data_IF_913342988313
#
_entry.id   IF_913342988313
#
_cell.length_a   1.000
_cell.length_b   1.000
_cell.length_c   1.000
_cell.angle_alpha   90.00
_cell.angle_beta   90.00
_cell.angle_gamma   90.00
#
_symmetry.space_group_name_H-M   'P 1'
#
loop_
_entity.id
_entity.type
_entity.pdbx_description
1 polymer ?
#
# COMPACT_ATOMS: atom_id res chain seq x y z
N UNK A 1 5.00 11.01 16.64
CA UNK A 1 4.88 10.40 15.41
C UNK A 1 5.32 11.62 14.44
N UNK A 2 6.35 10.99 13.78
CA UNK A 2 6.40 12.23 12.55
C UNK A 2 6.16 12.00 11.26
N UNK A 3 4.58 11.93 11.58
CA UNK A 3 3.60 12.12 10.07
C UNK A 3 3.41 12.58 8.94
N UNK A 4 4.17 13.60 8.79
CA UNK A 4 5.15 14.04 7.83
C UNK A 4 6.32 13.37 6.61
N UNK A 5 6.85 12.99 7.35
CA UNK A 5 7.97 12.21 6.55
C UNK A 5 7.14 11.14 6.19
N UNK A 6 6.87 10.33 6.95
CA UNK A 6 5.37 9.12 6.06
C UNK A 6 4.79 9.72 4.98
N UNK A 7 4.13 10.50 4.96
CA UNK A 7 2.87 11.63 3.98
C UNK A 7 3.87 11.85 2.88
N UNK A 8 4.97 12.42 3.19
CA UNK A 8 5.82 12.56 2.10
C UNK A 8 6.15 11.44 1.00
N UNK A 9 6.21 10.23 1.76
CA UNK A 9 6.95 9.28 0.82
C UNK A 9 5.77 9.04 0.37
N UNK A 10 4.45 9.19 0.68
CA UNK A 10 2.87 8.53 -0.16
C UNK A 10 3.19 9.49 -1.72
N UNK A 11 3.38 10.79 -1.41
CA UNK A 11 3.24 11.71 -1.98
C UNK A 11 4.43 11.61 -3.49
N UNK A 12 5.41 11.69 -3.18
CA UNK A 12 6.80 10.98 -3.98
C UNK A 12 6.15 10.44 -4.95
N UNK A 13 5.63 8.64 -4.29
CA UNK A 13 5.39 7.97 -4.62
C UNK A 13 4.40 8.03 -5.84
N UNK A 14 3.19 8.64 -5.53
CA UNK A 14 2.07 9.16 -6.54
C UNK A 14 2.41 9.73 -7.64
N UNK A 15 3.39 10.72 -7.23
CA UNK A 15 3.94 11.77 -8.18
C UNK A 15 4.84 10.73 -9.00
N UNK A 16 5.95 10.04 -8.35
CA UNK A 16 6.34 9.27 -9.84
C UNK A 16 5.49 8.17 -10.44
N UNK A 17 4.77 7.95 -10.01
CA UNK A 17 3.33 7.13 -10.41
C UNK A 17 2.60 7.88 -11.74
N UNK A 18 2.46 8.74 -11.82
CA UNK A 18 1.76 10.12 -12.53
C UNK A 18 2.67 10.81 -13.21
N UNK A 19 4.25 10.36 -13.66
CA UNK A 19 5.37 10.95 -14.33
C UNK A 19 5.13 9.78 -15.49
N UNK A 20 4.78 8.16 -15.35
CA UNK A 20 4.49 7.01 -16.28
C UNK A 20 3.42 8.04 -17.22
N UNK A 21 4.04 7.67 -18.64
CA UNK A 21 2.55 7.73 -19.74
C UNK A 21 1.77 6.70 -19.61
N UNK A 22 0.71 6.90 -19.49
CA UNK A 22 -0.68 6.66 -19.40
C UNK A 22 -0.87 6.21 -18.40
N UNK A 23 -0.41 6.89 -17.14
CA UNK A 23 -0.90 6.42 -15.94
C UNK A 23 -1.66 7.30 -15.16
N UNK A 24 -2.32 7.19 -14.64
CA UNK A 24 -2.90 8.23 -13.51
C UNK A 24 -3.29 7.84 -12.40
N UNK A 25 -2.70 8.15 -11.25
CA UNK A 25 -2.95 8.31 -9.78
C UNK A 25 -4.58 9.01 -9.33
N UNK A 26 -5.11 8.91 -8.78
CA UNK A 26 -6.25 10.03 -7.99
C UNK A 26 -6.57 9.53 -7.18
N UNK A 27 -7.19 10.72 -6.01
CA UNK A 27 -7.66 10.43 -4.95
C UNK A 27 -9.24 10.23 -4.96
N UNK A 28 -9.43 9.19 -3.97
CA UNK A 28 -10.91 8.77 -4.17
C UNK A 28 -11.66 9.20 -2.48
N UNK A 29 -12.58 9.07 -2.58
CA UNK A 29 -13.65 9.13 -1.62
C UNK A 29 -13.41 7.85 -0.36
N UNK A 30 -13.05 6.75 -0.76
CA UNK A 30 -12.73 5.79 -0.06
C UNK A 30 -11.89 6.31 1.03
N UNK A 31 -10.77 6.67 1.22
CA UNK A 31 -10.06 7.30 2.48
C UNK A 31 -8.88 8.23 1.47
N UNK A 32 -8.02 8.89 2.39
CA UNK A 32 -7.45 10.17 1.94
C UNK A 32 -5.84 8.99 1.45
N UNK A 33 -5.99 7.96 1.98
CA UNK A 33 -4.79 7.08 1.53
C UNK A 33 -4.76 5.99 0.18
N UNK A 34 -6.43 6.33 -0.01
CA UNK A 34 -6.64 5.14 -1.39
C UNK A 34 -6.78 6.16 -2.27
N UNK A 35 -6.29 5.62 -3.10
CA UNK A 35 -5.85 6.38 -4.88
C UNK A 35 -6.70 5.25 -6.11
N UNK A 36 -7.17 5.76 -6.48
CA UNK A 36 -7.38 5.04 -8.26
C UNK A 36 -6.74 4.96 -8.87
N UNK A 37 -5.92 4.01 -9.52
CA UNK A 37 -4.75 3.71 -10.34
C UNK A 37 -5.50 3.27 -11.41
N UNK A 38 -5.11 4.28 -12.73
CA UNK A 38 -6.04 4.17 -13.69
C UNK A 38 -4.78 3.67 -14.84
N UNK A 39 -5.14 3.14 -16.24
CA UNK A 39 -4.41 2.79 -17.65
C UNK A 39 -3.89 1.53 -17.58
N UNK A 40 -2.64 0.83 -16.91
CA UNK A 40 -2.65 -0.44 -17.16
C UNK A 40 -3.71 -2.08 -16.25
N UNK A 41 -3.75 -1.61 -14.95
CA UNK A 41 -4.59 -2.32 -14.32
C UNK A 41 -5.60 -2.31 -13.66
N UNK A 42 -6.24 -0.48 -13.61
CA UNK A 42 -7.38 -0.41 -13.31
C UNK A 42 -7.69 -0.44 -11.65
N UNK A 43 -7.35 0.06 -10.87
CA UNK A 43 -7.23 -0.28 -9.72
C UNK A 43 -7.41 0.56 -8.84
N UNK A 44 -7.78 0.04 -7.38
CA UNK A 44 -7.45 0.62 -6.12
C UNK A 44 -6.48 0.35 -5.40
N UNK A 45 -4.92 1.78 -4.96
CA UNK A 45 -4.05 1.57 -4.02
C UNK A 45 -3.94 2.60 -2.72
N UNK A 46 -4.04 1.30 -1.74
CA UNK A 46 -3.91 1.98 -0.31
C UNK A 46 -2.63 2.14 0.16
N UNK A 47 -2.04 2.83 0.04
CA UNK A 47 -0.76 3.56 0.00
C UNK A 47 -0.54 3.64 1.72
N UNK A 48 0.63 3.47 2.23
CA UNK A 48 1.31 3.64 3.99
C UNK A 48 2.40 3.91 4.00
N UNK A 49 2.78 4.87 4.02
CA UNK A 49 4.50 5.32 4.11
C UNK A 49 5.22 5.61 5.80
N UNK A 50 6.20 4.47 5.62
CA UNK A 50 7.13 4.66 6.82
C UNK A 50 8.43 5.14 7.29
N UNK A 51 8.89 6.24 7.19
CA UNK A 51 10.15 6.50 7.01
C UNK A 51 11.43 6.31 7.81
N UNK A 52 11.32 5.59 8.94
CA UNK A 52 12.09 5.15 10.36
C UNK A 52 11.60 3.85 10.92
N UNK A 53 13.03 3.37 11.26
CA UNK A 53 13.20 2.24 11.76
C UNK A 53 12.51 2.33 13.06
N UNK A 54 11.99 1.19 13.64
CA UNK A 54 11.52 0.35 12.67
C UNK A 54 10.42 0.78 11.91
N UNK A 55 10.24 -0.16 10.89
CA UNK A 55 9.16 0.13 10.04
C UNK A 55 7.95 -0.79 10.39
N UNK A 56 6.75 0.26 11.18
CA UNK A 56 5.83 -0.26 11.58
C UNK A 56 4.62 0.22 11.20
N UNK A 57 3.82 -0.09 10.47
CA UNK A 57 2.44 0.51 9.50
C UNK A 57 1.11 0.74 10.29
N UNK A 58 0.42 1.43 10.54
CA UNK A 58 -1.12 1.51 10.67
C UNK A 58 -2.05 0.95 9.33
N UNK A 59 -2.18 -0.41 9.31
CA UNK A 59 -3.63 -0.65 7.95
C UNK A 59 -4.49 -0.93 8.64
N UNK A 60 -5.42 0.65 8.67
CA UNK A 60 -6.98 1.05 9.23
C UNK A 60 -7.88 -0.14 8.64
N UNK A 61 -8.56 -1.38 9.88
CA UNK A 61 -9.83 -2.58 9.53
C UNK A 61 -10.55 -1.54 8.61
N UNK A 62 -11.15 -0.53 9.19
CA UNK A 62 -12.17 0.29 8.17
C UNK A 62 -12.09 0.09 6.88
N UNK A 63 -10.58 0.82 6.45
CA UNK A 63 -10.75 0.56 5.10
C UNK A 63 -10.50 0.01 3.97
N UNK A 64 -9.94 -0.94 5.37
CA UNK A 64 -9.94 -2.70 4.11
C UNK A 64 -11.33 -3.51 3.82
N UNK A 65 -12.48 -3.03 5.08
CA UNK A 65 -13.27 -3.48 4.84
C UNK A 65 -14.01 -2.36 3.74
N UNK A 66 -13.69 -1.40 3.52
CA UNK A 66 -14.61 -0.65 2.37
C UNK A 66 -14.09 -1.28 1.22
N UNK A 67 -12.58 -1.39 0.90
CA UNK A 67 -11.76 -2.01 -0.27
C UNK A 67 -12.46 -3.23 -0.85
N UNK A 68 -12.52 -4.14 0.33
CA UNK A 68 -13.56 -4.92 -0.12
C UNK A 68 -14.80 -5.34 -0.44
N UNK A 69 -15.79 -3.80 0.08
CA UNK A 69 -16.71 -3.76 -0.55
C UNK A 69 -17.00 -3.21 -1.88
N UNK A 70 -15.60 -2.85 -2.73
CA UNK A 70 -15.66 -2.15 -4.20
C UNK A 70 -15.65 -3.64 -5.39
N UNK A 71 -16.33 -3.25 -6.57
CA UNK A 71 -16.08 -4.37 -7.41
C UNK A 71 -14.55 -4.28 -8.19
N UNK A 72 -13.48 -3.51 -8.10
CA UNK A 72 -12.31 -2.96 -8.23
C UNK A 72 -11.52 -3.76 -8.02
N UNK A 73 -10.43 -4.62 -8.41
CA UNK A 73 -9.04 -4.79 -7.47
C UNK A 73 -8.53 -4.04 -7.01
N UNK A 74 -7.65 -4.43 -5.62
CA UNK A 74 -7.06 -3.37 -5.06
C UNK A 74 -5.95 -4.07 -4.39
N UNK A 75 -5.42 -3.28 -3.86
CA UNK A 75 -3.15 -3.63 -3.33
C UNK A 75 -3.37 -2.15 -2.33
N UNK A 76 -2.49 -3.73 -1.30
CA UNK A 76 -2.00 -2.31 -0.22
C UNK A 76 -0.74 -2.43 -0.44
N UNK A 77 -0.19 -0.78 -0.25
CA UNK A 77 1.46 -0.45 -0.74
C UNK A 77 1.71 0.12 0.87
N UNK A 78 3.27 -1.02 1.15
CA UNK A 78 3.69 -0.23 2.54
C UNK A 78 5.11 0.07 2.13
N UNK A 79 5.32 1.28 1.92
CA UNK A 79 6.51 2.17 1.42
C UNK A 79 7.24 2.36 3.05
N UNK A 80 8.31 1.93 2.58
CA UNK A 80 9.69 2.19 3.63
C UNK A 80 10.99 2.97 2.97
N UNK A 81 11.69 3.91 3.75
CA UNK A 81 13.06 4.13 3.65
C UNK A 81 12.84 4.98 2.66
N UNK A 82 12.64 4.90 1.43
CA UNK A 82 12.44 5.76 -0.26
C UNK A 82 11.22 6.14 -0.23
N UNK A 83 10.44 6.30 -1.67
CA UNK A 83 9.42 6.69 -1.88
C UNK A 83 8.91 5.41 -3.47
N UNK A 84 10.14 4.53 -3.60
CA UNK A 84 10.44 3.32 -4.54
C UNK A 84 10.62 1.97 -3.71
N UNK A 85 10.86 2.03 -2.67
CA UNK A 85 10.83 0.73 -1.62
C UNK A 85 10.11 0.60 -1.21
N UNK A 86 9.18 -0.48 -0.88
CA UNK A 86 8.03 -0.92 0.12
C UNK A 86 7.50 -2.72 -0.20
N UNK A 87 6.20 -3.32 -0.23
CA UNK A 87 5.65 -4.13 -0.27
C UNK A 87 4.28 -3.60 -1.22
N UNK A 88 4.09 -4.74 -2.32
CA UNK A 88 3.00 -4.33 -2.92
C UNK A 88 2.07 -5.56 -2.38
N UNK A 89 1.09 -5.55 -2.03
CA UNK A 89 -0.39 -7.18 -1.41
C UNK A 89 -1.44 -7.00 -1.85
N UNK A 90 -1.39 -7.95 -2.40
CA UNK A 90 -2.59 -7.95 -3.42
C UNK A 90 -4.28 -8.34 -2.12
N UNK A 91 -5.42 -8.63 -2.57
CA UNK A 91 -6.53 -8.40 -1.77
C UNK A 91 -6.00 -10.32 -0.90
N UNK A 92 -5.55 -10.86 -1.49
CA UNK A 92 -5.46 -12.27 -0.85
C UNK A 92 -4.27 -12.45 0.33
N UNK A 93 -3.15 -11.54 0.00
CA UNK A 93 -2.30 -11.39 0.40
C UNK A 93 -2.66 -10.61 2.09
N UNK A 94 -3.60 -9.71 1.94
CA UNK A 94 -3.84 -8.71 3.26
C UNK A 94 -4.82 -9.97 3.81
N UNK A 95 -5.57 -10.57 3.03
CA UNK A 95 -6.63 -11.23 3.62
C UNK A 95 -5.77 -12.56 4.39
N UNK A 96 -4.82 -13.08 3.86
CA UNK A 96 -4.33 -13.80 4.82
C UNK A 96 -3.29 -13.70 6.27
N UNK A 97 -3.07 -12.27 5.87
CA UNK A 97 -2.09 -11.61 7.05
C UNK A 97 -3.35 -10.96 8.04
N UNK A 98 -4.14 -10.30 7.76
CA UNK A 98 -5.19 -10.45 8.92
C UNK A 98 -5.83 -11.52 9.49
N UNK A 99 -5.82 -12.41 8.87
CA UNK A 99 -6.70 -13.30 9.82
C UNK A 99 -5.48 -14.20 10.44
N UNK A 100 -4.24 -14.43 10.04
CA UNK A 100 -3.00 -15.34 10.52
C UNK A 100 -1.69 -14.54 11.42
N UNK A 101 -1.36 -13.42 10.57
CA UNK A 101 -0.09 -12.96 10.90
C UNK A 101 -0.19 -11.22 11.66
N UNK A 102 -1.17 -10.03 11.50
CA UNK A 102 -1.06 -9.00 11.84
C UNK A 102 -2.16 -9.05 13.05
N UNK A 103 -1.45 -8.46 13.89
CA UNK A 103 -2.10 -8.43 15.28
C UNK A 103 -2.81 -7.07 14.95
N UNK A 104 -4.51 -7.03 15.55
CA UNK A 104 -4.98 -6.13 15.63
C UNK A 104 -5.13 -4.77 16.51
N UNK A 105 -4.80 -4.24 16.53
CA UNK A 105 -4.49 -3.05 17.67
C UNK A 105 -5.63 -2.32 18.49
N UNK A 106 -5.70 -1.64 19.58
CA UNK A 106 -6.67 -1.22 20.17
C UNK A 106 -7.70 0.00 19.24
N UNK A 107 -7.09 0.57 18.63
CA UNK A 107 -7.06 1.76 17.76
C UNK A 107 -7.39 1.44 16.23
N UNK A 108 -7.73 0.03 16.22
CA UNK A 108 -8.71 -0.63 15.11
C UNK A 108 -7.99 -0.68 13.62
N UNK A 109 -6.33 -0.33 13.75
CA UNK A 109 -5.55 -0.67 13.21
C UNK A 109 -5.01 -2.13 12.96
N UNK A 110 -4.84 -3.04 11.73
CA UNK A 110 -3.65 -4.01 11.61
C UNK A 110 -1.87 -3.50 11.65
N UNK A 111 -1.94 -4.06 12.45
CA UNK A 111 0.19 -3.52 12.78
C UNK A 111 1.02 -4.54 12.02
N UNK A 112 1.20 -4.00 10.62
CA UNK A 112 2.27 -5.08 10.07
C UNK A 112 3.70 -4.93 10.32
N UNK A 113 4.70 -5.42 10.30
CA UNK A 113 6.22 -4.71 9.95
C UNK A 113 6.66 -5.31 9.33
N UNK A 114 8.23 -5.04 9.32
CA UNK A 114 8.84 -6.03 8.17
C UNK A 114 9.30 -7.50 8.66
N UNK A 115 9.90 -8.05 7.84
CA UNK A 115 10.44 -9.61 8.00
C UNK A 115 9.07 -10.54 8.13
N UNK A 116 9.14 -11.65 9.33
CA UNK A 116 7.82 -12.66 9.21
C UNK A 116 6.43 -12.25 9.32
N UNK A 117 6.34 -10.71 9.59
CA UNK A 117 4.78 -10.26 8.75
C UNK A 117 4.70 -9.61 7.57
N UNK A 118 5.61 -9.84 6.63
CA UNK A 118 5.42 -9.60 4.94
C UNK A 118 6.30 -10.77 4.26
N UNK A 119 6.42 -11.93 4.91
CA UNK A 119 7.20 -13.34 4.20
C UNK A 119 6.87 -13.99 3.07
N UNK A 120 5.24 -13.54 2.77
CA UNK A 120 4.74 -13.81 1.22
C UNK A 120 5.08 -13.02 0.45
N UNK A 121 5.49 -11.65 0.73
CA UNK A 121 5.75 -10.59 -0.30
C UNK A 121 7.17 -10.21 -0.19
N UNK A 122 8.16 -10.67 -1.65
CA UNK A 122 8.97 -9.58 -1.87
C UNK A 122 8.95 -8.16 -1.62
N UNK A 123 10.02 -7.80 -1.18
CA UNK A 123 10.30 -6.06 -1.11
C UNK A 123 10.17 -5.61 -2.59
N UNK A 124 9.94 -4.56 -2.78
CA UNK A 124 10.28 -3.83 -4.07
C UNK A 124 11.31 -2.94 -3.81
N UNK A 125 12.18 -2.89 -4.51
CA UNK A 125 13.21 -1.73 -5.21
C UNK A 125 13.02 -0.76 -5.62
N UNK A 126 12.14 -0.77 -6.43
CA UNK A 126 11.80 0.49 -7.71
C UNK A 126 10.20 0.47 -8.04
N UNK A 127 10.26 1.65 -9.08
CA UNK A 127 8.93 1.56 -9.12
C UNK A 127 8.39 0.74 -10.37
N UNK A 128 9.88 0.59 -10.78
CA UNK A 128 9.72 -0.64 -12.27
C UNK A 128 9.43 -2.12 -11.32
N UNK A 129 9.72 -2.29 -10.70
CA UNK A 129 9.29 -3.80 -9.83
C UNK A 129 7.77 -3.47 -9.34
N UNK A 130 7.33 -2.10 -9.22
CA UNK A 130 5.83 -2.28 -8.80
C UNK A 130 5.02 -2.22 -10.14
N UNK A 131 5.13 -1.83 -11.30
CA UNK A 131 4.66 -1.80 -12.56
C UNK A 131 4.88 -3.57 -13.17
N UNK A 132 5.90 -3.70 -12.86
CA UNK A 132 5.85 -5.50 -13.18
C UNK A 132 4.87 -6.36 -12.78
N UNK A 133 5.11 -6.21 -11.48
CA UNK A 133 4.04 -6.78 -10.93
C UNK A 133 2.59 -6.55 -10.55
N UNK A 134 2.22 -5.48 -10.93
CA UNK A 134 1.10 -5.11 -10.61
C UNK A 134 -0.19 -4.90 -11.91
N UNK A 135 0.78 -5.50 -13.33
CA UNK A 135 0.66 -5.53 -14.21
C UNK A 135 0.21 -6.89 -14.43
N UNK A 136 0.89 -7.93 -13.16
CA UNK A 136 0.66 -9.43 -13.65
C UNK A 136 -0.32 -10.29 -12.81
N UNK A 137 -0.53 -9.40 -11.77
CA UNK A 137 -1.91 -9.55 -10.97
C UNK A 137 -3.20 -9.30 -11.20
#
# INVERSE_FOLDING_TARGET
MNTSKGVRLVNDFTKSLNAIEDVSVNDTHISRNVFEFKGHANCLLYIKGRSEQPYRWGVTANVIDRLQAQPQKWFVILLFSSHETGYLLNSQDVKYYIQRVWPRGRDGDYKPATGSYLFRNSALHTIKDFMEIINTV
#
